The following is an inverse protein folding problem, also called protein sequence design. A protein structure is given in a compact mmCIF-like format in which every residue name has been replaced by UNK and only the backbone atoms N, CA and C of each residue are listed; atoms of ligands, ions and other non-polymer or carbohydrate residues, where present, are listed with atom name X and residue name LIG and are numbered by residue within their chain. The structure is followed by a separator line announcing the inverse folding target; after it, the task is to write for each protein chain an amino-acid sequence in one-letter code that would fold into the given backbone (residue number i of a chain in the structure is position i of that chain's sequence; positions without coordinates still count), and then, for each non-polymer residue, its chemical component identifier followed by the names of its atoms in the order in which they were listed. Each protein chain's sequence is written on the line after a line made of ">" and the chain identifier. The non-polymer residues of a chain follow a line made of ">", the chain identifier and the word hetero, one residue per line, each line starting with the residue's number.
data_IF_487178887551
#
_entry.id   IF_487178887551
#
_cell.length_a   1.000
_cell.length_b   1.000
_cell.length_c   1.000
_cell.angle_alpha   90.00
_cell.angle_beta   90.00
_cell.angle_gamma   90.00
#
_symmetry.space_group_name_H-M   'P 1'
#
loop_
_entity.id
_entity.type
_entity.pdbx_description
1 polymer ?
#
# COMPACT_ATOMS: atom_id res chain seq x y z
N UNK A 1 -11.95 1.80 -20.67
CA UNK A 1 -13.04 1.37 -19.97
C UNK A 1 -12.71 1.03 -18.25
N UNK A 2 -12.37 0.13 -17.68
CA UNK A 2 -11.42 0.00 -16.54
C UNK A 2 -10.75 0.98 -16.47
N UNK A 3 -9.38 1.22 -16.51
CA UNK A 3 -8.25 2.49 -16.65
C UNK A 3 -9.04 3.79 -15.91
N UNK A 4 -10.55 4.37 -16.80
CA UNK A 4 -11.24 5.42 -16.74
C UNK A 4 -11.40 5.29 -15.40
N UNK A 5 -12.14 4.63 -14.76
CA UNK A 5 -12.88 4.05 -13.41
C UNK A 5 -11.86 4.54 -12.02
N UNK A 6 -11.37 3.77 -12.25
CA UNK A 6 -9.58 3.85 -11.14
C UNK A 6 -9.23 5.32 -11.22
N UNK A 7 -9.02 5.93 -12.27
CA UNK A 7 -8.43 7.57 -12.40
C UNK A 7 -9.87 8.46 -11.93
N UNK A 8 -10.74 8.00 -12.27
CA UNK A 8 -11.71 8.78 -11.34
C UNK A 8 -12.11 8.50 -9.90
N UNK A 9 -11.89 8.04 -9.34
CA UNK A 9 -11.78 7.00 -8.28
C UNK A 9 -10.62 7.76 -7.41
N UNK A 10 -9.15 7.70 -8.09
CA UNK A 10 -8.33 8.66 -7.37
C UNK A 10 -8.17 10.08 -7.41
N UNK A 11 -8.83 10.59 -8.69
CA UNK A 11 -9.07 11.86 -8.35
C UNK A 11 -10.03 12.25 -7.65
N UNK A 12 -11.20 11.82 -7.35
CA UNK A 12 -12.32 11.92 -6.26
C UNK A 12 -11.44 11.69 -4.93
N UNK A 13 -10.51 10.95 -4.48
CA UNK A 13 -9.75 10.03 -3.44
C UNK A 13 -9.19 11.74 -2.89
N UNK A 14 -8.25 12.23 -3.82
CA UNK A 14 -7.05 13.20 -4.05
C UNK A 14 -8.23 14.44 -3.75
N UNK A 15 -9.01 14.49 -4.24
CA UNK A 15 -10.27 16.08 -4.30
C UNK A 15 -10.70 15.89 -2.55
N UNK A 16 -11.06 14.66 -2.00
CA UNK A 16 -11.36 14.96 -0.40
C UNK A 16 -10.47 14.75 0.50
N UNK A 17 -9.44 14.24 0.13
CA UNK A 17 -8.28 14.05 0.92
C UNK A 17 -7.50 15.11 1.24
N UNK A 18 -7.25 16.29 0.18
CA UNK A 18 -7.10 17.98 0.08
C UNK A 18 -7.81 18.28 1.14
N UNK A 19 -9.49 18.38 1.36
CA UNK A 19 -10.17 18.25 2.69
C UNK A 19 -9.80 18.33 4.00
N UNK A 20 -9.13 17.30 3.80
CA UNK A 20 -9.27 16.45 5.28
C UNK A 20 -8.01 17.73 6.35
N UNK A 21 -8.69 17.42 7.42
CA UNK A 21 -7.44 17.59 8.46
C UNK A 21 -6.25 16.94 8.40
N UNK A 22 -5.16 17.20 9.01
CA UNK A 22 -4.12 16.62 9.13
C UNK A 22 -4.20 15.34 9.87
N UNK A 23 -4.85 15.09 11.09
CA UNK A 23 -5.50 13.93 11.24
C UNK A 23 -5.84 13.38 10.32
N UNK A 24 -6.78 13.49 9.84
CA UNK A 24 -7.96 12.97 8.78
C UNK A 24 -7.04 12.26 7.50
N UNK A 25 -6.45 13.31 6.82
CA UNK A 25 -5.18 13.05 5.80
C UNK A 25 -4.84 12.02 6.16
N UNK A 26 -3.74 11.96 7.41
CA UNK A 26 -2.64 10.98 7.87
C UNK A 26 -3.48 9.24 7.71
N UNK A 27 -4.71 9.66 8.21
CA UNK A 27 -5.86 8.33 8.97
C UNK A 27 -6.00 7.92 7.34
N UNK A 28 -6.53 8.78 6.34
CA UNK A 28 -6.91 8.08 5.56
C UNK A 28 -5.88 7.67 4.25
N UNK A 29 -4.80 8.68 4.35
CA UNK A 29 -3.80 7.63 3.50
C UNK A 29 -3.01 6.62 3.56
N UNK A 30 -2.93 6.40 5.03
CA UNK A 30 -2.11 5.10 5.62
C UNK A 30 -3.31 3.65 5.26
N UNK A 31 -5.03 4.37 5.59
CA UNK A 31 -5.91 2.98 5.43
C UNK A 31 -6.06 2.78 3.76
N UNK A 32 -5.96 3.61 2.86
CA UNK A 32 -5.91 3.45 1.03
C UNK A 32 -4.53 2.67 1.00
N UNK A 33 -3.13 3.59 1.33
CA UNK A 33 -2.07 2.17 1.22
C UNK A 33 -1.89 0.74 1.76
N UNK A 34 -2.73 0.62 2.60
CA UNK A 34 -2.97 -0.57 3.50
C UNK A 34 -3.72 -1.64 2.65
N UNK A 35 -5.06 -1.13 2.03
CA UNK A 35 -5.74 -1.35 0.93
C UNK A 35 -5.24 -2.00 -0.49
N UNK A 36 -4.26 -0.90 -1.00
CA UNK A 36 -3.60 -1.23 -2.00
C UNK A 36 -2.58 -1.96 -1.89
N UNK A 37 -1.81 -2.66 -0.61
CA UNK A 37 -0.82 -3.78 -0.71
C UNK A 37 -1.15 -4.54 -0.48
N UNK A 38 -2.90 -4.89 0.52
CA UNK A 38 -3.59 -5.79 0.14
C UNK A 38 -3.90 -6.47 -1.35
N UNK A 39 -4.48 -5.47 -2.21
CA UNK A 39 -4.55 -5.63 -3.44
C UNK A 39 -3.56 -6.61 -4.13
N UNK A 40 -2.34 -5.58 -4.05
CA UNK A 40 -1.56 -6.31 -4.63
C UNK A 40 -0.74 -7.80 -4.16
N UNK A 41 -0.90 -8.19 -2.68
CA UNK A 41 -0.25 -9.11 -2.62
C UNK A 41 -1.42 -10.04 -3.20
N UNK A 42 -2.97 -9.96 -3.09
CA UNK A 42 -3.66 -10.85 -3.59
C UNK A 42 -3.96 -11.27 -4.64
N UNK A 43 -3.32 -10.20 -5.89
CA UNK A 43 -2.93 -9.84 -6.87
C UNK A 43 -2.22 -10.86 -7.36
N UNK A 44 -1.13 -10.97 -6.52
CA UNK A 44 0.23 -12.19 -6.81
C UNK A 44 -0.36 -13.25 -6.23
N UNK A 45 -0.85 -13.77 -5.26
CA UNK A 45 -0.80 -15.49 -4.71
C UNK A 45 -1.49 -15.94 -5.70
N UNK A 46 -1.56 -17.41 -5.66
CA UNK A 46 -2.29 -18.40 -6.11
C UNK A 46 -3.72 -17.98 -5.64
N UNK A 47 -4.39 -18.08 -6.78
CA UNK A 47 -6.05 -17.85 -6.43
C UNK A 47 -7.16 -19.34 -5.84
N UNK A 48 -6.63 -19.36 -4.70
CA UNK A 48 -7.03 -20.45 -3.63
C UNK A 48 -7.17 -19.88 -2.08
N UNK A 49 -7.96 -20.93 -1.20
CA UNK A 49 -8.71 -20.74 -0.21
C UNK A 49 -7.27 -19.79 0.93
N UNK A 50 -6.33 -20.72 0.82
CA UNK A 50 -5.02 -20.17 1.24
C UNK A 50 -4.32 -18.90 1.09
N UNK A 51 -3.98 -18.80 -0.34
CA UNK A 51 -3.75 -17.35 -0.63
C UNK A 51 -4.81 -16.28 -0.05
N UNK A 52 -6.45 -16.46 -0.24
CA UNK A 52 -6.65 -14.98 0.16
C UNK A 52 -6.95 -15.39 1.98
N UNK A 53 -6.48 -16.51 2.69
CA UNK A 53 -6.80 -16.78 4.62
C UNK A 53 -5.13 -15.61 4.39
N UNK A 54 -4.20 -16.29 4.11
CA UNK A 54 -2.83 -15.30 4.66
C UNK A 54 -3.54 -13.38 4.63
N UNK A 55 -4.42 -13.30 3.88
CA UNK A 55 -4.35 -11.39 3.91
C UNK A 55 -5.31 -10.65 4.79
N UNK A 56 -6.27 -11.44 4.49
CA UNK A 56 -7.32 -11.50 4.79
C UNK A 56 -8.45 -11.89 5.73
N UNK A 57 -7.87 -13.29 5.72
CA UNK A 57 -8.59 -14.44 6.91
C UNK A 57 -8.47 -13.98 8.45
N UNK A 58 -8.99 -14.72 9.54
CA UNK A 58 -9.12 -14.63 10.64
C UNK A 58 -7.67 -15.17 11.11
N UNK A 59 -7.12 -13.98 12.09
CA UNK A 59 -5.71 -13.73 12.45
C UNK A 59 -4.79 -14.38 11.56
N UNK A 60 -4.94 -13.34 10.04
CA UNK A 60 -4.14 -13.43 9.04
C UNK A 60 -2.90 -12.74 9.01
N UNK A 61 -1.78 -13.88 8.79
CA UNK A 61 -0.48 -13.38 8.94
C UNK A 61 0.14 -12.04 8.38
N UNK A 62 -0.26 -11.68 7.35
CA UNK A 62 -0.56 -10.44 6.49
C UNK A 62 -1.56 -9.67 7.03
N UNK A 63 -2.32 -9.53 8.40
CA UNK A 63 -3.11 -8.74 8.06
C UNK A 63 -2.49 -7.35 8.86
N UNK A 64 -1.80 -7.19 8.89
CA UNK A 64 -1.30 -5.57 9.51
C UNK A 64 -0.60 -5.27 8.39
N UNK A 65 -0.96 -3.80 8.45
CA UNK A 65 -0.16 -2.62 7.40
C UNK A 65 1.48 -2.91 7.34
N UNK A 66 2.02 -3.35 8.82
CA UNK A 66 3.47 -3.36 8.81
C UNK A 66 3.79 -4.90 7.65
N UNK A 67 2.85 -5.73 7.89
CA UNK A 67 3.46 -7.23 7.50
C UNK A 67 2.75 -7.22 6.08
N UNK A 68 2.34 -6.22 5.72
CA UNK A 68 1.56 -6.19 3.98
C UNK A 68 2.97 -5.67 3.17
N UNK A 69 3.44 -4.26 3.87
CA UNK A 69 4.60 -3.34 3.32
C UNK A 69 5.88 -4.53 3.27
N UNK A 70 6.48 -4.94 4.62
CA UNK A 70 7.51 -6.51 4.38
C UNK A 70 6.82 -7.03 3.47
N UNK A 71 5.94 -7.96 3.40
CA UNK A 71 5.91 -9.02 2.31
C UNK A 71 5.68 -8.18 0.96
N UNK A 72 4.82 -7.53 0.53
CA UNK A 72 5.42 -6.95 -0.96
C UNK A 72 6.88 -6.30 -1.17
N UNK A 73 7.61 -6.07 0.01
CA UNK A 73 8.88 -5.45 -0.61
C UNK A 73 9.50 -6.88 -0.63
N UNK A 74 9.59 -7.71 0.04
CA UNK A 74 10.12 -8.94 0.33
C UNK A 74 10.17 -10.47 -0.89
N UNK A 75 8.78 -9.88 -1.43
CA UNK A 75 8.36 -10.39 -2.74
C UNK A 75 8.91 -9.54 -3.90
N UNK A 76 9.27 -9.06 -3.84
CA UNK A 76 9.67 -7.84 -4.73
C UNK A 76 8.41 -6.85 -5.60
N UNK A 77 7.35 -6.95 -4.97
CA UNK A 77 6.24 -6.61 -5.52
C UNK A 77 6.12 -4.73 -5.49
N UNK A 78 6.76 -4.36 -4.90
CA UNK A 78 7.03 -3.17 -4.19
C UNK A 78 8.52 -2.42 -4.41
N UNK A 79 8.99 -1.67 -4.81
CA UNK A 79 10.63 -1.17 -4.87
C UNK A 79 10.95 -0.34 -3.22
N UNK A 80 12.48 -0.47 -3.17
CA UNK A 80 13.20 0.02 -2.20
C UNK A 80 12.58 1.61 -1.67
N UNK A 81 12.83 2.71 -2.35
CA UNK A 81 11.97 3.49 -2.44
C UNK A 81 10.00 3.54 -2.03
N UNK A 82 9.72 3.05 -2.61
CA UNK A 82 8.51 2.81 -2.22
C UNK A 82 8.10 2.08 -0.74
N UNK A 83 8.88 1.16 -0.56
CA UNK A 83 8.96 0.63 0.97
C UNK A 83 9.16 1.33 2.17
N UNK A 84 10.20 2.28 1.55
CA UNK A 84 11.13 2.81 2.54
C UNK A 84 10.00 4.31 2.71
N UNK A 85 9.37 5.11 1.66
CA UNK A 85 8.45 6.26 2.00
C UNK A 85 6.93 5.51 2.75
N UNK A 86 6.58 4.33 2.24
CA UNK A 86 5.61 3.63 3.00
C UNK A 86 6.01 3.28 4.64
N UNK A 87 6.69 2.99 5.04
CA UNK A 87 7.20 2.45 6.51
C UNK A 87 7.32 4.27 7.42
N UNK A 88 8.15 5.18 6.16
CA UNK A 88 7.51 6.65 6.87
C UNK A 88 6.12 6.81 7.35
N UNK A 89 5.45 6.90 6.39
CA UNK A 89 3.92 7.23 6.38
C UNK A 89 3.62 6.45 7.59
N UNK A 90 3.93 5.30 7.52
CA UNK A 90 3.35 4.48 8.67
C UNK A 90 3.71 4.80 10.36
N UNK A 91 4.77 5.18 10.52
CA UNK A 91 5.40 5.94 11.44
C UNK A 91 4.40 7.09 12.23
N UNK A 92 4.61 8.01 10.84
CA UNK A 92 3.35 9.09 11.07
C UNK A 92 2.37 9.11 11.43
N UNK A 93 1.52 8.01 10.69
CA UNK A 93 0.34 7.44 11.29
C UNK A 93 0.15 7.21 12.78
N UNK A 94 1.63 6.27 13.04
CA UNK A 94 1.76 5.78 14.31
C UNK A 94 1.62 7.09 15.38
N UNK A 95 2.60 8.26 15.34
CA UNK A 95 2.49 9.51 16.06
C UNK A 95 1.00 10.38 16.15
N UNK A 96 -0.24 10.38 15.08
CA UNK A 96 -1.28 10.22 15.27
C UNK A 96 -2.45 9.60 15.54
N UNK A 97 -2.32 8.41 15.63
CA UNK A 97 -3.06 7.29 16.37
C UNK A 97 -2.94 7.29 17.60
N UNK A 98 -1.44 7.56 18.51
CA UNK A 98 -0.69 7.45 20.28
C UNK A 98 -1.13 9.06 20.65
N UNK A 99 -1.46 10.15 19.96
CA UNK A 99 -1.53 11.60 20.42
C UNK A 99 -2.94 11.93 19.84
N UNK A 100 -3.81 12.08 21.01
CA UNK A 100 -5.16 12.53 20.79
C UNK A 100 -5.22 13.94 21.06
N UNK A 101 -4.03 14.63 21.44
CA UNK A 101 -4.26 16.20 21.30
C UNK A 101 -2.64 16.87 20.56
N UNK A 102 -3.10 17.86 19.85
CA UNK A 102 -2.21 18.45 19.40
C UNK A 102 -0.88 17.97 18.22
N UNK A 103 -1.47 17.17 17.86
CA UNK A 103 -0.49 16.72 16.38
C UNK A 103 -0.94 17.02 15.20
N UNK A 104 0.08 18.02 14.92
CA UNK A 104 0.15 18.45 12.99
C UNK A 104 1.61 18.19 12.54
N UNK A 105 1.43 18.76 11.10
CA UNK A 105 2.52 18.38 10.54
C UNK A 105 4.07 19.36 10.99
N UNK A 106 3.50 20.26 11.56
CA UNK A 106 4.77 20.84 12.88
C UNK A 106 5.42 20.35 13.49
N UNK A 107 4.75 19.83 14.82
CA UNK A 107 4.95 18.96 15.63
C UNK A 107 6.51 17.99 14.65
N UNK A 108 7.38 18.36 15.87
CA UNK A 108 8.71 18.00 15.79
C UNK A 108 9.19 16.07 15.06
N UNK A 109 8.38 15.54 15.70
CA UNK A 109 8.30 14.25 15.22
C UNK A 109 8.07 14.16 13.62
N UNK A 110 6.75 14.87 13.64
CA UNK A 110 5.95 14.58 12.45
C UNK A 110 6.76 14.97 11.45
N UNK A 111 7.37 16.03 11.18
CA UNK A 111 7.86 16.97 10.44
C UNK A 111 9.66 16.33 10.47
N UNK A 112 10.14 15.99 11.16
CA UNK A 112 11.11 15.09 11.06
C UNK A 112 10.93 14.22 9.96
N UNK A 113 10.37 12.99 10.33
CA UNK A 113 9.27 12.03 9.45
C UNK A 113 9.02 12.69 7.92
N UNK A 114 8.21 13.88 7.81
CA UNK A 114 8.01 14.51 6.33
C UNK A 114 8.65 14.95 5.53
N UNK A 115 10.03 15.56 6.28
CA UNK A 115 11.01 15.75 5.58
C UNK A 115 12.21 14.65 5.29
N UNK A 116 11.79 13.40 5.31
CA UNK A 116 12.10 12.14 4.98
C UNK A 116 11.89 11.93 3.43
N UNK A 117 10.91 12.43 3.28
CA UNK A 117 9.68 12.10 1.83
C UNK A 117 10.40 12.95 0.90
N UNK A 118 10.89 12.33 -0.37
CA UNK A 118 10.61 12.48 -1.38
C UNK A 118 9.96 13.63 -1.91
N UNK A 119 10.77 15.16 -2.51
CA UNK A 119 9.18 16.20 -2.82
C UNK A 119 8.84 15.56 -4.52
N UNK A 120 7.76 15.28 -4.40
CA UNK A 120 6.93 14.79 -5.73
C UNK A 120 5.78 15.41 -6.69
N UNK A 121 6.02 17.16 -6.36
CA UNK A 121 5.14 17.92 -6.57
C UNK A 121 6.14 18.43 -7.70
N UNK A 122 5.03 19.90 -8.42
CA UNK A 122 6.31 21.00 -9.51
C UNK A 122 7.55 20.96 -8.85
N UNK A 123 8.69 20.78 -9.71
CA UNK A 123 9.96 21.64 -9.04
C UNK A 123 9.88 22.88 -8.45
N UNK A 124 9.36 24.37 -9.17
CA UNK A 124 8.75 25.48 -9.37
C UNK A 124 8.60 25.86 -7.15
N UNK A 125 7.58 25.01 -7.39
CA UNK A 125 7.02 24.62 -6.01
C UNK A 125 7.60 24.54 -4.84
N UNK A 126 9.12 23.48 -4.90
CA UNK A 126 9.41 22.81 -3.92
C UNK A 126 9.86 23.71 -2.33
N UNK A 127 10.66 25.17 -2.88
CA UNK A 127 11.55 25.67 -1.88
C UNK A 127 10.38 26.58 -1.19
N UNK A 128 9.16 26.28 -1.41
CA UNK A 128 7.66 26.76 -0.67
C UNK A 128 7.22 26.04 -0.33
N UNK A 129 7.16 24.74 -0.27
CA UNK A 129 6.75 23.72 -0.17
C UNK A 129 6.29 23.73 1.67
N UNK A 130 5.00 23.24 1.75
CA UNK A 130 4.79 23.17 3.37
C UNK A 130 4.68 21.30 3.29
N UNK A 131 4.83 20.87 4.41
CA UNK A 131 5.27 19.45 5.10
C UNK A 131 4.22 18.96 4.77
N UNK A 132 2.46 19.50 4.80
CA UNK A 132 1.16 18.88 4.23
C UNK A 132 1.40 18.61 2.58
N UNK A 133 1.70 19.63 2.18
CA UNK A 133 2.15 19.52 0.82
C UNK A 133 3.41 18.21 0.28
N UNK A 134 4.15 18.42 0.72
CA UNK A 134 5.56 17.32 0.90
C UNK A 134 4.71 15.89 1.15
N UNK A 135 3.80 15.51 2.42
CA UNK A 135 3.21 14.82 1.94
C UNK A 135 2.22 14.26 1.14
N UNK A 136 1.28 15.47 1.03
CA UNK A 136 0.03 15.25 0.04
C UNK A 136 0.41 14.41 -1.77
N UNK A 137 2.00 14.91 -1.77
CA UNK A 137 2.33 14.81 -3.28
C UNK A 137 3.14 13.20 -3.20
N UNK A 138 3.75 13.43 -1.97
CA UNK A 138 4.30 11.41 -1.88
C UNK A 138 2.88 10.41 -1.52
N UNK A 139 1.86 11.02 -0.97
CA UNK A 139 0.64 10.47 -1.25
C UNK A 139 0.50 9.92 -2.76
N UNK A 140 -0.01 11.38 -3.33
CA UNK A 140 -0.73 10.88 -4.74
C UNK A 140 0.29 10.12 -5.75
N UNK A 141 1.51 10.04 -5.73
CA UNK A 141 2.41 9.36 -6.53
C UNK A 141 2.34 7.66 -6.07
N UNK A 142 2.04 7.85 -4.38
CA UNK A 142 2.54 6.55 -4.36
C UNK A 142 1.13 5.50 -4.47
N UNK A 143 0.03 6.21 -4.61
CA UNK A 143 -0.88 5.41 -4.70
C UNK A 143 -1.75 5.25 -6.34
N UNK A 144 -0.93 6.44 -7.05
CA UNK A 144 -0.68 6.21 -8.91
C UNK A 144 -0.06 4.77 -9.05
N UNK A 145 1.32 4.71 -8.38
CA UNK A 145 2.38 3.41 -8.66
C UNK A 145 1.97 2.25 -8.17
N UNK A 146 0.88 2.21 -7.43
CA UNK A 146 0.55 0.82 -6.55
C UNK A 146 -0.65 0.11 -7.08
N UNK A 147 -1.65 1.65 -7.69
CA UNK A 147 -3.07 1.24 -8.28
C UNK A 147 -2.01 0.78 -9.51
N UNK A 148 -1.66 1.01 -10.30
CA UNK A 148 -1.04 0.68 -11.72
C UNK A 148 -0.13 -0.90 -11.67
N UNK A 149 0.86 -1.18 -10.21
CA UNK A 149 1.43 -2.16 -9.43
C UNK A 149 0.57 -3.30 -9.47
N UNK A 150 -0.53 -3.28 -9.26
CA UNK A 150 -1.58 -4.37 -8.85
C UNK A 150 -2.16 -4.78 -10.15
N UNK A 151 -1.91 -4.30 -11.28
CA UNK A 151 -2.60 -4.84 -12.56
C UNK A 151 -1.29 -5.16 -13.28
N UNK A 152 0.25 -4.84 -12.94
CA UNK A 152 1.38 -5.27 -13.79
C UNK A 152 1.18 -6.69 -12.85
N UNK A 153 1.50 -6.73 -11.71
CA UNK A 153 1.38 -8.03 -10.52
C UNK A 153 0.56 -9.03 -11.09
N UNK A 154 -0.48 -8.61 -11.17
CA UNK A 154 -1.67 -9.86 -11.67
C UNK A 154 -1.51 -10.44 -12.93
N UNK A 155 -0.42 -9.71 -14.08
CA UNK A 155 0.06 -10.38 -15.01
C UNK A 155 1.41 -12.21 -14.34
N UNK A 156 1.72 -11.27 -13.36
CA UNK A 156 2.91 -12.66 -12.72
C UNK A 156 1.95 -13.56 -11.37
N UNK A 157 0.93 -13.53 -11.13
CA UNK A 157 0.22 -14.24 -10.41
C UNK A 157 0.75 -15.62 -10.35
N UNK A 158 0.71 -16.39 -9.43
CA UNK A 158 1.55 -17.60 -8.84
C UNK A 158 0.14 -18.60 -9.42
N UNK A 159 0.84 -19.68 -10.39
CA UNK A 159 0.36 -21.01 -10.31
C UNK A 159 0.57 -21.75 -9.49
N UNK A 160 -0.11 -23.04 -9.32
CA UNK A 160 0.19 -24.35 -8.47
C UNK A 160 1.18 -24.72 -9.31
N UNK A 161 2.68 -24.89 -8.69
CA UNK A 161 3.87 -25.60 -9.33
C UNK A 161 3.73 -27.08 -8.96
N UNK A 162 3.72 -28.16 -10.12
CA UNK A 162 3.94 -29.49 -9.66
C UNK A 162 5.57 -29.86 -9.60
N UNK A 163 5.63 -30.15 -8.39
CA UNK A 163 7.58 -30.51 -8.12
C UNK A 163 7.93 -31.93 -8.80
N UNK A 164 9.03 -32.16 -9.21
CA UNK A 164 9.88 -33.83 -10.46
C UNK A 164 9.85 -34.20 -8.60
N UNK A 165 10.33 -35.49 -8.76
CA UNK A 165 11.16 -36.49 -7.70
C UNK A 165 9.58 -36.39 -6.79
N UNK A 166 8.27 -37.22 -7.06
CA UNK A 166 7.42 -36.95 -6.10
C UNK A 166 7.56 -38.80 -5.94
N UNK A 167 7.71 -38.75 -4.61
CA UNK A 167 7.52 -40.22 -4.20
C UNK A 167 5.75 -40.47 -3.98
N UNK A 168 5.13 -39.73 -3.75
CA UNK A 168 3.50 -39.81 -3.64
C UNK A 168 3.15 -39.96 -5.02
N UNK A 169 2.19 -40.46 -6.00
CA UNK A 169 1.78 -40.74 -7.30
C UNK A 169 0.65 -39.59 -7.20
N UNK A 170 1.10 -38.82 -8.24
CA UNK A 170 -0.31 -37.72 -8.42
C UNK A 170 -1.78 -38.26 -8.12
N UNK A 171 -2.37 -38.01 -7.08
CA UNK A 171 -4.01 -38.64 -7.23
C UNK A 171 -4.89 -37.78 -8.14
N UNK A 172 -4.73 -38.45 -9.05
CA UNK A 172 -6.02 -38.13 -10.23
C UNK A 172 -6.92 -37.00 -9.62
N UNK A 173 -7.18 -36.01 -10.66
CA UNK A 173 -8.44 -34.74 -10.25
C UNK A 173 -9.26 -35.35 -9.33
N UNK A 174 -9.63 -35.10 -8.53
CA UNK A 174 -11.15 -35.26 -7.62
C UNK A 174 -12.02 -34.65 -8.76
N UNK A 175 -12.61 -34.83 -9.70
CA UNK A 175 -13.86 -34.59 -10.30
C UNK A 175 -14.79 -34.70 -9.01
N UNK A 176 -15.30 -33.24 -8.56
CA UNK A 176 -16.17 -32.78 -7.83
C UNK A 176 -17.47 -32.50 -8.76
N UNK A 177 -18.58 -34.08 -8.03
CA UNK A 177 -20.00 -33.52 -8.72
C UNK A 177 -20.78 -32.26 -8.06
#
# INVERSE_FOLDING_TARGET
>A
MQTETEIIELSEFLLEFNKESDRGAVLNAAAVLDDWLKNILESFFVKNKSGSELVSGFNAPLGTFAAKVTAAHALGLIEESEYHEITIIRKIRNEFGHSWRGVDFGSGKVLNLVNQLPWCGPEELESDSTPRMRFNFAIAILLSDLMWRSRLVEKERRNVKSWSNKSRKSVGSISEA
#
